data_IF_057055350844
#
_entry.id   IF_057055350844
#
_cell.length_a   1.000
_cell.length_b   1.000
_cell.length_c   1.000
_cell.angle_alpha   90.00
_cell.angle_beta   90.00
_cell.angle_gamma   90.00
#
_symmetry.space_group_name_H-M   'P 1'
#
loop_
_entity.id
_entity.type
_entity.pdbx_description
1 polymer ?
#
# COMPACT_ATOMS: atom_id res chain seq x y z
N UNK A 1 7.83 -0.87 26.81
CA UNK A 1 8.40 0.33 26.16
C UNK A 1 8.67 -0.08 24.73
N UNK A 2 8.03 0.33 23.72
CA UNK A 2 8.68 0.14 22.35
C UNK A 2 10.26 0.05 21.88
N UNK A 3 11.00 -0.63 21.39
CA UNK A 3 12.20 -0.50 21.28
C UNK A 3 12.82 0.54 20.52
N UNK A 4 13.23 1.23 20.24
CA UNK A 4 14.01 2.76 19.57
C UNK A 4 13.75 2.28 18.09
N UNK A 5 14.46 1.32 17.44
CA UNK A 5 14.60 0.69 16.41
C UNK A 5 13.15 -0.22 15.85
N UNK A 6 12.36 -0.58 16.78
CA UNK A 6 10.74 -0.75 16.45
C UNK A 6 10.28 0.54 15.88
N UNK A 7 10.37 1.70 16.43
CA UNK A 7 9.35 2.73 15.92
C UNK A 7 9.51 3.59 15.30
N UNK A 8 11.26 3.61 15.07
CA UNK A 8 12.16 3.70 13.37
C UNK A 8 11.34 3.14 12.31
N UNK A 9 11.56 1.88 12.27
CA UNK A 9 11.12 0.91 11.11
C UNK A 9 9.41 1.27 10.92
N UNK A 10 8.52 0.88 12.27
CA UNK A 10 6.85 1.72 11.59
C UNK A 10 7.22 3.16 11.13
N UNK A 11 7.60 4.05 11.44
CA UNK A 11 7.65 5.42 10.73
C UNK A 11 7.94 5.07 9.05
N UNK A 12 9.11 4.38 8.68
CA UNK A 12 9.51 4.21 7.51
C UNK A 12 8.71 3.09 7.03
N UNK A 13 7.61 2.36 7.27
CA UNK A 13 6.69 1.60 7.12
C UNK A 13 5.42 2.85 6.43
N UNK A 14 4.84 3.60 7.68
CA UNK A 14 4.00 4.22 7.59
C UNK A 14 4.01 5.29 6.18
N UNK A 15 5.42 5.85 5.65
CA UNK A 15 6.01 7.12 5.05
C UNK A 15 6.81 6.34 3.78
N UNK A 16 6.44 4.18 3.62
CA UNK A 16 7.18 4.07 2.19
C UNK A 16 6.96 4.78 0.87
N UNK A 17 5.49 4.87 0.87
CA UNK A 17 5.63 5.37 -0.09
C UNK A 17 5.57 6.84 -0.29
N UNK A 18 5.61 7.53 0.25
CA UNK A 18 6.42 9.28 0.31
C UNK A 18 7.96 9.18 -0.27
N UNK A 19 8.66 8.19 0.59
CA UNK A 19 9.99 8.35 0.54
C UNK A 19 10.98 7.23 -0.77
N UNK A 20 9.74 6.71 -1.50
CA UNK A 20 10.09 6.21 -2.81
C UNK A 20 9.62 7.13 -3.88
N UNK A 21 8.61 7.74 -4.17
CA UNK A 21 8.45 8.82 -4.42
C UNK A 21 9.52 9.85 -4.48
N UNK A 22 9.95 10.55 -3.50
CA UNK A 22 10.98 11.33 -2.91
C UNK A 22 12.07 10.73 -4.04
N UNK A 23 12.71 9.42 -4.09
CA UNK A 23 13.76 9.06 -4.08
C UNK A 23 14.21 8.86 -6.20
N UNK A 24 12.42 8.31 -6.36
CA UNK A 24 11.99 8.42 -7.85
C UNK A 24 11.94 9.80 -8.05
N UNK A 25 11.74 10.87 -7.88
CA UNK A 25 11.62 12.36 -8.26
C UNK A 25 13.02 12.93 -8.40
N UNK A 26 13.85 12.63 -7.73
CA UNK A 26 15.37 13.11 -7.61
C UNK A 26 15.95 12.98 -8.99
N UNK A 27 15.59 11.21 -9.74
CA UNK A 27 16.37 10.81 -10.99
C UNK A 27 15.40 10.99 -11.62
N UNK A 28 14.15 11.55 -11.97
CA UNK A 28 13.29 11.57 -13.08
C UNK A 28 12.46 13.10 -12.84
N UNK A 29 12.34 13.49 -13.61
CA UNK A 29 11.80 14.97 -13.69
C UNK A 29 10.16 15.00 -13.94
N UNK A 30 9.53 14.10 -14.55
CA UNK A 30 8.65 13.50 -14.67
C UNK A 30 7.78 12.96 -13.43
N UNK A 31 8.89 12.69 -12.68
CA UNK A 31 8.25 11.96 -11.05
C UNK A 31 8.03 13.03 -10.40
N UNK A 32 8.65 14.54 -10.73
CA UNK A 32 9.06 15.60 -9.89
C UNK A 32 7.40 16.19 -9.95
N UNK A 33 7.08 16.22 -11.35
CA UNK A 33 5.70 16.80 -11.37
C UNK A 33 4.58 15.93 -10.62
N UNK A 34 4.98 14.83 -10.50
CA UNK A 34 3.59 14.12 -9.65
C UNK A 34 3.51 14.13 -8.75
N UNK A 35 4.94 14.42 -7.84
CA UNK A 35 5.27 14.72 -6.57
C UNK A 35 4.66 16.04 -5.81
N UNK A 36 4.40 17.12 -6.75
CA UNK A 36 4.56 18.44 -6.34
C UNK A 36 3.09 18.62 -5.83
N UNK A 37 1.81 18.02 -6.16
CA UNK A 37 0.23 18.06 -5.33
C UNK A 37 0.62 17.53 -4.09
N UNK A 38 1.27 16.47 -3.92
CA UNK A 38 1.50 15.35 -2.58
C UNK A 38 2.19 16.20 -1.59
N UNK A 39 3.31 16.96 -2.03
CA UNK A 39 4.21 17.85 -0.75
C UNK A 39 3.41 18.93 -0.81
N UNK A 40 2.67 19.49 -2.01
CA UNK A 40 1.77 20.67 -1.39
C UNK A 40 0.32 20.45 -0.13
N UNK A 41 -0.04 19.22 -0.64
CA UNK A 41 -1.22 18.49 0.19
C UNK A 41 -0.54 18.37 1.74
N UNK A 42 0.73 17.87 1.40
CA UNK A 42 1.54 17.67 2.79
C UNK A 42 1.71 18.93 3.97
N UNK A 43 2.33 19.93 2.72
CA UNK A 43 2.76 21.28 3.54
C UNK A 43 1.56 21.77 4.17
N UNK A 44 -0.36 21.79 3.77
CA UNK A 44 -1.33 21.94 3.88
C UNK A 44 -1.41 21.56 5.37
N UNK A 45 -1.36 19.99 5.54
CA UNK A 45 -1.76 19.25 6.59
C UNK A 45 -0.82 19.47 7.80
N UNK A 46 -0.16 20.14 7.62
CA UNK A 46 0.96 20.61 8.87
C UNK A 46 2.75 20.41 8.64
N UNK A 47 2.84 19.25 7.24
CA UNK A 47 4.40 19.40 7.14
C UNK A 47 5.36 19.81 6.69
N UNK A 48 5.15 21.36 7.06
CA UNK A 48 5.93 22.33 6.26
C UNK A 48 7.18 21.98 6.46
N UNK A 49 7.99 21.39 7.85
CA UNK A 49 9.44 21.37 7.88
C UNK A 49 10.08 20.27 6.88
N UNK A 50 9.09 19.44 6.94
CA UNK A 50 9.46 17.97 6.28
C UNK A 50 9.53 18.51 4.92
N UNK A 51 8.44 19.15 4.24
CA UNK A 51 8.39 19.22 2.90
C UNK A 51 10.15 20.58 2.45
N UNK A 52 9.90 21.17 3.27
CA UNK A 52 11.05 21.96 3.13
C UNK A 52 12.37 21.42 2.75
N UNK A 53 12.73 20.36 3.57
CA UNK A 53 13.98 19.57 3.74
C UNK A 53 13.55 18.95 2.44
N UNK A 54 12.74 18.54 1.73
CA UNK A 54 12.30 17.69 0.67
C UNK A 54 12.68 18.28 -0.54
N UNK A 55 12.18 19.73 -0.64
CA UNK A 55 12.45 20.37 -1.57
C UNK A 55 13.77 20.50 -1.59
N UNK A 56 14.72 20.78 -0.60
CA UNK A 56 16.03 21.10 -0.93
C UNK A 56 16.87 19.66 -1.19
N UNK A 57 16.29 18.25 -1.17
CA UNK A 57 16.79 17.52 -1.50
C UNK A 57 16.45 17.24 -3.00
N UNK A 58 15.05 17.81 -3.50
CA UNK A 58 14.74 17.47 -4.70
C UNK A 58 15.86 18.82 -5.61
N UNK A 59 16.14 20.16 -5.48
CA UNK A 59 17.32 20.87 -5.55
C UNK A 59 18.62 20.22 -5.71
N UNK A 60 18.69 18.27 -4.97
CA UNK A 60 20.32 18.54 -5.02
C UNK A 60 21.46 18.71 -3.82
N UNK A 61 20.90 18.89 -2.75
CA UNK A 61 21.27 19.12 -1.30
C UNK A 61 21.43 16.95 -0.74
N UNK A 62 22.39 17.31 -0.54
CA UNK A 62 22.80 15.68 0.47
C UNK A 62 23.15 16.07 2.36
N UNK A 63 23.36 16.90 2.64
CA UNK A 63 24.13 17.48 3.89
C UNK A 63 23.57 16.97 4.79
N UNK A 64 24.29 16.82 6.02
CA UNK A 64 23.76 16.16 7.34
C UNK A 64 22.84 17.40 7.79
N UNK A 65 23.06 18.38 7.72
CA UNK A 65 22.22 19.85 7.96
C UNK A 65 21.13 20.01 7.39
N UNK A 66 20.47 18.68 7.09
CA UNK A 66 19.28 19.04 6.40
C UNK A 66 18.21 18.42 7.72
N UNK A 67 19.17 17.65 8.59
CA UNK A 67 18.39 16.68 9.68
C UNK A 67 18.49 17.80 10.59
N UNK A 68 18.80 19.18 10.78
CA UNK A 68 18.69 19.98 12.12
C UNK A 68 17.19 20.53 11.88
N UNK A 69 17.03 20.55 13.74
CA UNK A 69 15.31 20.82 13.66
C UNK A 69 14.00 20.09 13.85
N UNK A 70 14.71 18.87 12.42
CA UNK A 70 13.66 18.17 12.54
C UNK A 70 13.05 17.46 13.67
N UNK A 71 11.84 17.13 13.90
CA UNK A 71 11.43 16.17 14.89
C UNK A 71 11.92 14.57 14.19
N UNK A 72 11.45 13.47 15.23
CA UNK A 72 11.47 12.69 14.69
C UNK A 72 11.51 11.37 14.00
N UNK A 73 9.93 11.88 13.55
CA UNK A 73 9.48 11.22 12.47
C UNK A 73 9.88 12.13 10.95
N UNK A 74 9.96 13.17 11.37
CA UNK A 74 10.71 13.83 9.82
C UNK A 74 11.94 13.72 9.58
N UNK A 75 12.35 13.48 10.90
CA UNK A 75 14.42 12.74 10.87
C UNK A 75 14.07 11.47 10.18
N UNK A 76 13.41 10.65 10.28
CA UNK A 76 13.61 9.05 10.02
C UNK A 76 13.22 9.11 8.70
N UNK A 77 12.76 10.04 7.80
CA UNK A 77 11.78 9.85 6.40
C UNK A 77 12.76 10.61 6.16
N UNK A 78 13.44 11.72 5.97
CA UNK A 78 14.87 12.22 5.80
C UNK A 78 15.68 11.40 5.38
N UNK A 79 16.18 10.55 6.83
CA UNK A 79 17.21 10.16 6.89
C UNK A 79 17.08 9.05 5.42
N UNK A 80 15.99 8.05 5.59
CA UNK A 80 15.04 7.28 4.51
C UNK A 80 15.29 7.50 3.11
N UNK A 81 15.43 8.93 3.21
CA UNK A 81 15.30 8.86 1.21
C UNK A 81 16.69 9.27 0.90
N UNK A 82 17.41 9.89 1.99
CA UNK A 82 19.54 9.85 1.44
C UNK A 82 20.07 9.05 1.71
N UNK A 83 19.20 7.56 2.28
CA UNK A 83 19.97 6.43 2.18
C UNK A 83 19.20 5.36 0.57
N UNK A 84 18.09 5.82 0.60
CA UNK A 84 17.62 5.15 -0.68
C UNK A 84 18.36 6.04 -2.02
N UNK A 85 18.87 7.65 -2.05
CA UNK A 85 19.40 8.26 -2.93
C UNK A 85 20.77 7.75 -2.84
N UNK A 86 21.61 6.77 -2.29
CA UNK A 86 22.73 6.19 -2.19
C UNK A 86 22.69 4.61 -2.60
N UNK A 87 21.31 4.15 -1.51
CA UNK A 87 21.32 2.25 -1.96
C UNK A 87 19.91 1.96 -1.81
N UNK A 88 19.16 2.27 -3.29
CA UNK A 88 18.01 1.89 -3.43
C UNK A 88 17.35 0.34 -2.39
N UNK A 89 18.69 -0.37 -2.08
CA UNK A 89 17.82 -1.71 -1.65
C UNK A 89 17.68 -0.94 -0.14
N UNK A 90 18.25 -0.08 0.37
CA UNK A 90 17.60 0.45 1.55
C UNK A 90 16.42 1.12 1.94
N UNK A 91 15.76 1.18 0.84
CA UNK A 91 14.12 1.94 0.99
C UNK A 91 13.29 0.85 1.47
N UNK A 92 12.53 1.25 2.25
CA UNK A 92 11.46 0.72 3.33
C UNK A 92 10.83 -0.33 2.12
N UNK A 93 10.34 -1.25 2.44
CA UNK A 93 9.51 -2.18 1.99
C UNK A 93 7.75 -1.06 1.15
N UNK A 94 7.92 -0.96 -0.10
CA UNK A 94 6.35 -0.80 0.06
C UNK A 94 5.60 -1.40 0.34
N UNK A 95 4.36 -1.21 0.92
CA UNK A 95 3.51 -2.08 1.50
C UNK A 95 2.37 -2.24 0.54
N UNK A 96 2.80 -3.53 -0.16
CA UNK A 96 1.91 -4.01 -1.34
C UNK A 96 0.75 -4.66 -0.39
N UNK A 97 -0.17 -3.32 -0.05
CA UNK A 97 -0.89 -2.81 1.35
C UNK A 97 -1.52 -4.65 1.39
N UNK A 98 -1.17 -4.88 3.28
CA UNK A 98 -1.63 -5.89 3.66
C UNK A 98 -1.14 -7.04 2.85
N UNK A 99 -0.22 -8.01 3.70
CA UNK A 99 -0.07 -9.54 3.43
C UNK A 99 -1.06 -9.75 2.88
N UNK A 100 -1.33 -10.40 1.82
CA UNK A 100 -2.25 -11.20 0.90
C UNK A 100 -2.71 -12.04 1.72
N UNK A 101 -1.64 -12.78 2.19
CA UNK A 101 -2.11 -14.51 3.37
C UNK A 101 -2.93 -13.89 4.51
N UNK A 102 -3.04 -12.75 5.18
CA UNK A 102 -3.45 -12.52 6.46
C UNK A 102 -4.84 -11.80 6.05
N UNK A 103 -5.25 -11.08 4.62
CA UNK A 103 -6.03 -10.84 4.43
C UNK A 103 -7.26 -12.05 3.76
N UNK A 104 -6.84 -13.04 3.27
CA UNK A 104 -7.63 -14.05 2.15
C UNK A 104 -7.97 -14.81 3.85
N UNK A 105 -8.29 -15.08 5.02
CA UNK A 105 -9.37 -16.01 5.63
C UNK A 105 -10.52 -15.21 5.92
N UNK A 106 -10.27 -13.93 6.26
CA UNK A 106 -11.40 -12.70 5.91
C UNK A 106 -12.37 -12.66 5.28
N UNK A 107 -12.03 -12.65 4.23
CA UNK A 107 -12.63 -12.61 2.36
C UNK A 107 -13.29 -13.48 2.68
N UNK A 108 -12.36 -14.68 2.28
CA UNK A 108 -13.08 -16.39 2.33
C UNK A 108 -14.08 -16.69 3.14
N UNK A 109 -14.78 -16.11 4.28
CA UNK A 109 -15.28 -16.32 5.89
C UNK A 109 -16.38 -15.21 4.64
N UNK A 110 -16.11 -13.87 4.75
CA UNK A 110 -17.45 -13.18 4.40
C UNK A 110 -17.99 -13.06 2.71
N UNK A 111 -17.23 -13.95 1.91
CA UNK A 111 -17.29 -14.69 0.59
C UNK A 111 -18.68 -16.11 0.73
N UNK A 112 -18.17 -16.81 2.03
CA UNK A 112 -18.74 -17.78 2.21
C UNK A 112 -19.81 -17.72 2.80
N UNK A 113 -20.00 -16.91 3.82
CA UNK A 113 -21.53 -16.24 4.37
C UNK A 113 -22.09 -15.93 3.28
N UNK A 114 -21.59 -14.91 2.26
CA UNK A 114 -22.89 -13.71 1.05
C UNK A 114 -23.15 -15.39 0.45
N UNK A 115 -22.57 -16.40 0.39
CA UNK A 115 -22.83 -17.85 -0.91
C UNK A 115 -24.41 -18.41 0.27
N UNK A 116 -23.90 -18.57 1.76
CA UNK A 116 -25.22 -18.83 2.16
C UNK A 116 -26.00 -18.20 2.26
N UNK A 117 -26.43 -16.94 1.72
CA UNK A 117 -27.17 -16.12 1.46
C UNK A 117 -27.43 -15.00 3.07
N UNK A 118 -26.28 -14.51 3.47
CA UNK A 118 -26.02 -13.80 4.42
C UNK A 118 -26.09 -12.38 3.66
N UNK A 119 -27.42 -11.30 3.85
CA UNK A 119 -27.44 -10.35 2.84
C UNK A 119 -26.62 -8.92 3.98
N UNK A 120 -26.08 -9.48 4.88
CA UNK A 120 -24.89 -8.70 5.60
C UNK A 120 -23.67 -8.57 4.63
N UNK A 121 -23.13 -9.85 4.55
CA UNK A 121 -22.31 -9.98 4.01
C UNK A 121 -21.81 -9.99 2.48
N UNK A 122 -23.10 -9.88 1.54
CA UNK A 122 -23.35 -9.37 0.84
C UNK A 122 -23.15 -8.07 0.36
N UNK A 123 -23.90 -7.13 1.47
CA UNK A 123 -23.37 -5.98 0.68
C UNK A 123 -22.18 -5.28 1.41
N UNK A 124 -21.66 -5.78 2.52
CA UNK A 124 -20.05 -5.59 2.62
C UNK A 124 -19.39 -5.88 1.46
N UNK A 125 -19.43 -6.91 0.79
CA UNK A 125 -18.64 -7.24 -0.53
C UNK A 125 -18.97 -6.35 -1.37
N UNK A 126 -20.33 -6.13 -1.59
CA UNK A 126 -20.40 -4.80 -2.35
C UNK A 126 -19.71 -3.42 -2.26
N UNK A 127 -19.69 -3.15 -1.03
CA UNK A 127 -18.86 -1.51 -0.04
C UNK A 127 -17.33 -2.02 -0.47
N UNK A 128 -16.65 -3.59 -0.09
CA UNK A 128 -15.71 -3.31 -0.27
C UNK A 128 -15.41 -3.33 -2.21
N UNK A 129 -15.97 -4.18 -2.42
CA UNK A 129 -15.97 -3.65 -4.49
C UNK A 129 -15.76 -2.77 -4.96
N UNK A 130 -17.10 -1.97 -4.34
CA UNK A 130 -16.75 -0.52 -5.15
C UNK A 130 -14.96 0.59 -4.33
N UNK A 131 -14.85 0.34 -3.17
CA UNK A 131 -13.92 1.02 -2.47
C UNK A 131 -12.60 0.38 -3.41
N UNK A 132 -12.42 -0.93 -3.84
CA UNK A 132 -11.25 -1.39 -4.23
C UNK A 132 -11.24 -0.72 -5.58
N UNK A 133 -12.22 -0.63 -6.66
CA UNK A 133 -12.31 -0.51 -7.96
C UNK A 133 -12.02 1.59 -7.78
N UNK A 134 -12.84 2.13 -6.72
CA UNK A 134 -12.04 3.29 -6.43
C UNK A 134 -10.43 3.56 -6.19
N UNK A 135 -9.68 2.62 -5.64
CA UNK A 135 -8.19 2.10 -5.36
C UNK A 135 -7.68 2.24 -6.97
N UNK A 136 -8.21 1.42 -8.28
CA UNK A 136 -7.51 1.36 -9.08
C UNK A 136 -6.63 0.11 -9.05
N UNK A 137 -6.18 -0.23 -10.26
CA UNK A 137 -5.05 -1.30 -10.74
C UNK A 137 -5.54 -2.48 -9.96
N UNK A 138 -4.62 -2.97 -9.14
CA UNK A 138 -4.79 -4.42 -9.35
C UNK A 138 -5.87 -4.63 -7.29
N UNK A 139 -6.12 -3.54 -6.73
CA UNK A 139 -7.26 -3.81 -6.18
C UNK A 139 -8.81 -4.13 -6.57
N UNK A 140 -8.70 -3.03 -7.56
CA UNK A 140 -10.18 -3.14 -8.72
C UNK A 140 -10.28 -3.97 -9.14
N UNK A 141 -9.10 -5.14 -9.90
CA UNK A 141 -9.45 -6.73 -10.55
C UNK A 141 -9.93 -7.02 -9.39
N UNK A 142 -9.61 -7.71 -8.53
CA UNK A 142 -10.09 -7.98 -6.97
C UNK A 142 -11.35 -8.06 -6.58
N UNK A 143 -11.62 -6.65 -6.62
CA UNK A 143 -13.13 -6.23 -6.64
C UNK A 143 -14.26 -6.91 -7.23
N UNK A 144 -13.78 -7.07 -8.58
CA UNK A 144 -14.42 -7.49 -9.76
C UNK A 144 -14.60 -9.00 -9.84
N UNK A 145 -13.70 -9.43 -9.18
CA UNK A 145 -13.66 -11.12 -8.42
C UNK A 145 -14.98 -11.30 -7.50
N UNK A 146 -14.83 -10.46 -6.39
CA UNK A 146 -15.75 -10.70 -5.40
C UNK A 146 -17.19 -10.99 -6.18
N UNK A 147 -17.63 -10.95 -6.90
CA UNK A 147 -19.16 -10.78 -7.05
C UNK A 147 -19.33 -12.25 -7.54
N UNK A 148 -18.45 -12.54 -9.20
CA UNK A 148 -18.63 -13.93 -9.21
C UNK A 148 -18.07 -14.79 -7.90
N UNK A 149 -17.07 -14.65 -7.10
CA UNK A 149 -16.86 -15.59 -6.44
C UNK A 149 -18.19 -15.73 -5.28
N UNK A 150 -18.96 -14.69 -4.54
CA UNK A 150 -20.06 -14.58 -3.96
C UNK A 150 -21.12 -15.24 -4.33
N UNK A 151 -21.12 -15.88 -6.28
CA UNK A 151 -21.99 -16.73 -6.72
C UNK A 151 -21.23 -18.21 -6.66
N UNK A 152 -20.26 -18.39 -6.62
CA UNK A 152 -19.91 -19.43 -6.46
C UNK A 152 -18.98 -19.63 -7.86
N UNK A 153 -18.47 -18.97 -8.56
CA UNK A 153 -17.41 -19.09 -9.32
C UNK A 153 -16.05 -18.80 -9.57
N UNK A 154 -15.08 -20.10 -9.79
CA UNK A 154 -13.82 -19.94 -8.79
C UNK A 154 -13.00 -20.39 -10.10
N UNK A 155 -12.94 -19.95 -11.20
CA UNK A 155 -12.45 -19.82 -12.04
C UNK A 155 -11.29 -19.29 -11.88
N UNK A 156 -9.85 -19.79 -11.79
CA UNK A 156 -8.78 -18.90 -11.39
C UNK A 156 -8.24 -17.95 -12.69
N UNK A 157 -8.02 -18.77 -13.35
CA UNK A 157 -7.56 -18.09 -14.82
C UNK A 157 -8.46 -17.00 -15.28
N UNK A 158 -9.57 -17.30 -15.11
CA UNK A 158 -11.50 -16.12 -15.45
C UNK A 158 -10.89 -15.08 -14.20
N UNK A 159 -10.83 -15.40 -13.26
CA UNK A 159 -10.44 -14.37 -12.32
C UNK A 159 -9.42 -13.58 -11.97
N UNK A 160 -8.13 -13.76 -12.46
CA UNK A 160 -6.97 -13.62 -12.15
C UNK A 160 -6.30 -12.88 -13.63
N UNK A 161 -7.61 -12.78 -14.45
CA UNK A 161 -7.29 -12.25 -15.34
C UNK A 161 -6.50 -10.69 -15.53
N UNK A 162 -5.29 -11.03 -15.53
CA UNK A 162 -4.72 -9.16 -15.94
C UNK A 162 -4.11 -8.37 -14.37
N UNK A 163 -4.71 -9.75 -13.68
CA UNK A 163 -3.77 -8.90 -12.40
C UNK A 163 -2.03 -9.09 -12.46
N UNK A 164 -1.61 -8.34 -11.53
CA UNK A 164 0.01 -8.37 -11.33
C UNK A 164 -0.10 -10.06 -10.38
N UNK A 165 1.66 -10.54 -10.13
CA UNK A 165 1.79 -11.50 -9.19
C UNK A 165 1.42 -12.07 -8.35
N UNK A 166 1.35 -10.46 -7.37
CA UNK A 166 0.47 -10.43 -5.93
C UNK A 166 -0.31 -10.21 -5.78
N UNK A 167 -1.42 -9.72 -6.51
CA UNK A 167 -2.76 -9.90 -6.80
C UNK A 167 -3.26 -11.20 -7.22
N UNK A 168 -2.86 -12.31 -8.00
CA UNK A 168 -2.93 -13.65 -8.01
C UNK A 168 -2.67 -14.39 -7.14
N UNK A 169 -1.50 -14.38 -5.96
CA UNK A 169 -1.46 -14.72 -4.97
C UNK A 169 -2.30 -14.73 -4.27
N UNK A 170 -3.06 -13.09 -3.58
CA UNK A 170 -4.19 -12.59 -2.62
C UNK A 170 -5.74 -14.06 -3.32
N UNK A 171 -6.28 -13.65 -4.80
CA UNK A 171 -6.96 -14.49 -5.10
C UNK A 171 -6.13 -16.43 -4.95
N UNK A 172 -5.45 -16.63 -5.02
CA UNK A 172 -5.27 -18.17 -5.06
C UNK A 172 -5.38 -18.37 -3.37
N UNK A 173 -4.91 -17.21 -2.91
CA UNK A 173 -5.12 -17.39 -1.31
C UNK A 173 -6.85 -17.09 -0.81
N UNK A 174 -7.58 -16.61 -1.43
CA UNK A 174 -8.92 -16.68 -1.39
C UNK A 174 -9.01 -18.25 -1.44
N UNK A 175 -9.08 -18.27 -2.31
CA UNK A 175 -9.80 -19.57 -3.41
C UNK A 175 -9.39 -21.01 -2.11
N UNK A 176 -8.31 -20.71 -2.23
CA UNK A 176 -7.48 -21.99 -1.19
C UNK A 176 -8.54 -21.83 0.72
N UNK A 177 -8.62 -20.64 0.77
CA UNK A 177 -9.48 -20.17 1.98
C UNK A 177 -11.07 -20.98 1.88
N UNK A 178 -11.73 -20.58 1.09
CA UNK A 178 -12.77 -20.88 0.31
C UNK A 178 -13.33 -22.61 0.35
N UNK A 179 -12.52 -23.11 -0.07
CA UNK A 179 -11.99 -24.56 -0.35
C UNK A 179 -11.86 -25.05 1.19
N UNK A 180 -11.65 -24.53 2.25
CA UNK A 180 -11.50 -24.88 3.57
C UNK A 180 -12.56 -24.88 4.39
N UNK A 181 -13.60 -23.91 4.09
CA UNK A 181 -15.32 -23.37 4.88
C UNK A 181 -15.94 -24.43 3.84
N UNK A 182 -15.76 -25.61 3.03
CA UNK A 182 -16.52 -26.18 2.13
C UNK A 182 -17.06 -27.62 3.22
N UNK A 183 -18.15 -27.53 3.45
CA UNK A 183 -18.51 -29.22 4.20
C UNK A 183 -17.83 -30.38 3.33
N UNK A 184 -17.24 -31.07 3.52
CA UNK A 184 -16.85 -31.80 3.05
C UNK A 184 -18.13 -33.13 2.50
#
# INVERSE_FOLDING_TARGET
>A
MPNLPERREQIRRAHARLIHMVVAACQNPVERKTLEPHLQTAANNGWNELVQVLRRILSGQRDVALLEGLDEEDRVITESVLSGLQDAHSLPPLDQGADPSLAAPGIASVIYAARQGDTQALVWLGQMASQMERAGGDMARIGAALGPLSRGQEDFTRLARGMSTSARQLLQGILDELAKLRPQ
#
